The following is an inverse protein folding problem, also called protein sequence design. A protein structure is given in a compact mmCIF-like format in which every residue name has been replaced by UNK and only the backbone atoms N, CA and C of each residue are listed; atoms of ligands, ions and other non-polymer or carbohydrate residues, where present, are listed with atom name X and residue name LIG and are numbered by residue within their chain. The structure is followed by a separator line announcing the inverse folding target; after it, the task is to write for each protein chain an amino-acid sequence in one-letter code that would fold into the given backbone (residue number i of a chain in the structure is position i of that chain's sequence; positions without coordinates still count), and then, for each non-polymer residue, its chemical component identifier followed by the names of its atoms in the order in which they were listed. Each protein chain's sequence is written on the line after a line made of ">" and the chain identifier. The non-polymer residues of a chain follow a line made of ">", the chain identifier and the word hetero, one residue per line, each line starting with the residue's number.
data_IF_177189036485
#
_entry.id   IF_177189036485
#
_cell.length_a   1.000
_cell.length_b   1.000
_cell.length_c   1.000
_cell.angle_alpha   90.00
_cell.angle_beta   90.00
_cell.angle_gamma   90.00
#
_symmetry.space_group_name_H-M   'P 1'
#
loop_
_entity.id
_entity.type
_entity.pdbx_description
1 polymer ?
#
# COMPACT_ATOMS: atom_id res chain seq x y z
N UNK A 1 10.57 7.08 7.06
CA UNK A 1 9.25 7.23 6.19
C UNK A 1 8.83 8.80 6.79
N UNK A 2 8.04 9.37 5.92
CA UNK A 2 7.39 10.75 6.24
C UNK A 2 5.77 10.26 7.30
N UNK A 3 6.05 10.97 8.18
CA UNK A 3 4.35 11.16 9.33
C UNK A 3 3.90 11.32 8.09
N UNK A 4 2.28 11.56 8.18
CA UNK A 4 0.87 11.71 7.69
C UNK A 4 0.24 12.65 8.37
N UNK A 5 1.01 13.79 8.27
CA UNK A 5 1.00 14.97 8.67
C UNK A 5 0.88 16.23 7.33
N UNK A 6 0.42 16.96 7.82
CA UNK A 6 0.52 18.61 6.71
C UNK A 6 1.89 18.60 6.10
N UNK A 7 2.79 18.40 6.85
CA UNK A 7 4.61 18.85 6.69
C UNK A 7 5.06 17.64 5.97
N UNK A 8 4.94 16.20 6.57
CA UNK A 8 5.14 15.09 5.88
C UNK A 8 4.88 15.31 4.10
N UNK A 9 3.82 15.31 4.14
CA UNK A 9 2.93 15.69 2.79
C UNK A 9 3.23 16.63 1.97
N UNK A 10 3.61 17.87 2.40
CA UNK A 10 4.15 18.75 1.66
C UNK A 10 5.72 18.30 1.09
N UNK A 11 6.28 17.95 2.35
CA UNK A 11 7.83 17.24 2.10
C UNK A 11 7.47 16.21 0.97
N UNK A 12 6.98 15.30 0.82
CA UNK A 12 6.91 14.20 -0.20
C UNK A 12 6.49 14.88 -1.00
N UNK A 13 5.44 15.73 -1.68
CA UNK A 13 4.76 16.28 -2.37
C UNK A 13 6.47 17.06 -3.41
N UNK A 14 7.02 18.21 -2.53
CA UNK A 14 8.49 18.13 -2.79
C UNK A 14 9.19 17.28 -3.46
N UNK A 15 9.51 16.05 -2.71
CA UNK A 15 10.31 15.07 -2.92
C UNK A 15 10.06 14.41 -4.51
N UNK A 16 8.74 14.30 -4.45
CA UNK A 16 7.96 14.01 -5.96
C UNK A 16 8.21 14.63 -6.93
N UNK A 17 7.90 16.30 -7.15
CA UNK A 17 8.02 17.08 -8.01
C UNK A 17 9.76 17.18 -8.61
N UNK A 18 10.05 17.69 -7.30
CA UNK A 18 12.34 17.50 -7.87
C UNK A 18 12.14 16.10 -8.81
N UNK A 19 11.87 15.01 -7.72
CA UNK A 19 12.52 13.50 -8.87
C UNK A 19 11.82 13.85 -10.67
N UNK A 20 10.56 14.27 -10.50
CA UNK A 20 10.01 14.36 -11.89
C UNK A 20 10.69 15.15 -12.87
N UNK A 21 11.18 16.23 -12.35
CA UNK A 21 11.79 17.62 -13.07
C UNK A 21 13.34 17.19 -13.37
N UNK A 22 13.85 16.37 -12.52
CA UNK A 22 15.25 15.73 -12.61
C UNK A 22 14.87 14.75 -13.66
N UNK A 23 14.20 13.95 -13.42
CA UNK A 23 13.89 12.89 -14.30
C UNK A 23 14.05 13.07 -15.94
N UNK A 24 12.65 14.49 -16.08
CA UNK A 24 12.52 14.77 -17.19
C UNK A 24 13.70 15.79 -17.92
N UNK A 25 14.46 16.27 -16.94
CA UNK A 25 15.97 16.80 -17.83
C UNK A 25 16.82 16.01 -17.70
N UNK A 26 16.80 15.05 -17.24
CA UNK A 26 18.33 13.43 -17.65
C UNK A 26 17.44 13.05 -19.01
N UNK A 27 16.08 13.00 -18.73
CA UNK A 27 15.31 12.17 -20.15
C UNK A 27 15.28 12.88 -21.80
N UNK A 28 15.91 14.24 -21.09
CA UNK A 28 16.31 15.51 -22.45
C UNK A 28 17.57 14.77 -22.91
N UNK A 29 18.24 14.74 -21.73
CA UNK A 29 20.35 15.03 -22.05
C UNK A 29 20.21 13.66 -23.04
N UNK A 30 19.54 12.19 -22.88
CA UNK A 30 19.55 10.89 -22.71
C UNK A 30 19.11 10.95 -23.73
N UNK A 31 18.33 11.62 -24.35
CA UNK A 31 17.01 11.25 -25.37
C UNK A 31 16.48 10.09 -25.55
N UNK A 32 15.70 10.05 -24.06
CA UNK A 32 14.59 8.91 -23.75
C UNK A 32 13.50 9.72 -23.12
N UNK A 33 12.62 8.85 -22.31
CA UNK A 33 11.95 9.21 -21.61
C UNK A 33 11.93 8.63 -20.00
N UNK A 34 12.01 9.67 -19.26
CA UNK A 34 12.35 9.16 -17.66
C UNK A 34 11.04 9.35 -16.88
N UNK A 35 10.67 8.33 -16.19
CA UNK A 35 9.14 8.16 -15.58
C UNK A 35 9.53 7.96 -14.25
N UNK A 36 8.82 8.71 -13.36
CA UNK A 36 9.12 8.35 -12.07
C UNK A 36 7.30 7.84 -11.34
N UNK A 37 7.46 6.93 -10.99
CA UNK A 37 6.08 5.92 -10.50
C UNK A 37 6.58 5.76 -9.18
N UNK A 38 5.12 5.35 -8.10
CA UNK A 38 5.68 5.12 -6.66
C UNK A 38 4.61 3.78 -6.65
N UNK A 39 5.28 2.85 -6.45
CA UNK A 39 5.15 1.18 -6.07
C UNK A 39 5.37 0.73 -4.70
N UNK A 40 4.32 -0.24 -4.55
CA UNK A 40 4.92 -0.97 -3.09
C UNK A 40 5.93 -2.10 -3.65
N UNK A 41 6.93 -1.84 -2.47
CA UNK A 41 8.11 -3.50 -2.63
C UNK A 41 8.08 -3.88 -1.87
N UNK A 42 8.22 -5.46 -2.05
CA UNK A 42 8.41 -6.54 -0.69
C UNK A 42 9.43 -5.86 -0.25
N UNK A 43 10.52 -5.82 -0.37
CA UNK A 43 11.38 -5.23 -0.16
C UNK A 43 11.59 -4.33 1.41
N UNK A 44 10.59 -3.45 1.82
CA UNK A 44 9.97 -2.72 2.61
C UNK A 44 9.74 -3.26 3.66
N UNK A 45 8.91 -4.30 3.74
CA UNK A 45 9.05 -5.32 4.93
C UNK A 45 9.94 -6.37 5.27
N UNK A 46 10.77 -6.84 4.46
CA UNK A 46 11.81 -7.48 4.28
C UNK A 46 13.07 -6.64 5.16
N UNK A 47 13.35 -5.31 4.92
CA UNK A 47 14.11 -5.15 5.46
C UNK A 47 14.22 -4.31 6.61
N UNK A 48 12.79 -4.24 7.07
CA UNK A 48 12.90 -4.11 8.81
C UNK A 48 13.03 -5.16 9.56
N UNK A 49 12.35 -6.60 8.97
CA UNK A 49 12.65 -7.17 9.71
C UNK A 49 14.32 -7.70 10.06
N UNK A 50 15.43 -7.47 8.65
CA UNK A 50 16.79 -6.84 8.32
C UNK A 50 17.52 -6.67 9.59
N UNK A 51 16.65 -5.64 9.54
CA UNK A 51 17.33 -4.28 10.52
C UNK A 51 16.59 -4.47 11.94
N UNK A 52 15.66 -4.85 12.42
CA UNK A 52 15.25 -5.69 13.67
C UNK A 52 16.11 -6.37 14.25
N UNK A 53 16.62 -7.20 13.22
CA UNK A 53 17.79 -8.63 13.53
C UNK A 53 19.03 -7.57 13.85
N UNK A 54 19.42 -7.06 13.23
CA UNK A 54 20.71 -6.43 13.20
C UNK A 54 21.27 -5.66 13.99
N UNK A 55 19.80 -4.69 14.46
CA UNK A 55 20.12 -3.31 15.12
C UNK A 55 19.44 -3.03 15.98
N UNK A 56 18.91 -4.78 16.48
CA UNK A 56 17.64 -4.94 17.74
C UNK A 56 16.60 -3.74 17.77
N UNK A 57 15.60 -3.83 18.69
CA UNK A 57 14.19 -3.00 18.74
C UNK A 57 14.48 -1.30 19.57
N UNK A 58 15.53 -1.21 19.73
CA UNK A 58 16.33 0.64 20.19
C UNK A 58 16.54 1.22 19.12
N UNK A 59 16.65 0.87 17.35
CA UNK A 59 17.09 1.18 16.02
C UNK A 59 16.07 2.44 16.32
N UNK A 60 16.44 3.60 15.96
CA UNK A 60 15.49 4.97 16.01
C UNK A 60 14.44 4.24 14.79
N UNK A 61 14.34 3.68 14.29
CA UNK A 61 13.24 3.05 13.00
C UNK A 61 12.47 2.13 13.64
N UNK A 62 12.89 1.27 15.08
CA UNK A 62 11.96 1.12 15.22
C UNK A 62 10.75 1.51 16.45
N UNK A 63 10.76 2.87 16.51
CA UNK A 63 10.33 3.35 17.21
C UNK A 63 8.49 3.48 16.11
N UNK A 64 8.51 2.82 14.88
CA UNK A 64 7.18 2.28 14.40
C UNK A 64 6.63 1.02 15.03
N UNK A 65 5.73 0.92 15.27
CA UNK A 65 4.58 0.19 16.03
C UNK A 65 4.49 -1.20 14.69
N UNK A 66 4.79 -0.87 13.62
CA UNK A 66 4.79 -2.04 12.21
C UNK A 66 5.70 -2.39 11.93
N UNK A 67 5.89 -4.02 11.77
CA UNK A 67 6.87 -4.70 11.51
C UNK A 67 7.79 -4.17 9.88
N UNK A 68 6.93 -3.19 9.52
CA UNK A 68 7.32 -2.82 8.17
C UNK A 68 7.88 -1.42 7.81
N UNK A 69 8.31 -1.09 6.95
CA UNK A 69 9.16 0.65 6.75
C UNK A 69 7.69 1.22 5.88
N UNK A 70 7.06 0.41 5.24
CA UNK A 70 6.07 0.99 4.17
C UNK A 70 5.42 -0.16 3.57
N UNK A 71 4.27 -0.13 3.46
CA UNK A 71 2.82 -1.01 3.01
C UNK A 71 2.28 -0.48 1.59
N UNK A 72 3.04 1.25 1.11
CA UNK A 72 2.83 2.00 0.19
C UNK A 72 0.78 2.30 0.81
N UNK A 73 0.59 2.55 -0.30
CA UNK A 73 -0.81 3.03 -0.32
C UNK A 73 -1.98 2.03 -0.38
N UNK A 74 -2.61 1.61 0.98
CA UNK A 74 -3.50 0.29 0.93
C UNK A 74 -4.39 1.32 1.72
N UNK A 75 -5.97 1.26 0.53
CA UNK A 75 -6.94 1.86 1.06
C UNK A 75 -7.89 0.38 1.39
N UNK A 76 -8.75 0.14 2.41
CA UNK A 76 -9.85 -0.42 3.03
C UNK A 76 -11.19 -0.25 1.76
N UNK A 77 -11.84 -1.06 1.48
CA UNK A 77 -13.48 -1.49 0.90
C UNK A 77 -14.37 -0.52 1.83
N UNK A 78 -13.93 -0.99 2.85
CA UNK A 78 -15.07 -0.02 3.69
C UNK A 78 -15.20 1.61 3.91
N UNK A 79 -13.61 2.07 3.52
CA UNK A 79 -13.20 2.82 3.46
C UNK A 79 -13.79 3.73 2.41
N UNK A 80 -13.78 3.29 1.28
CA UNK A 80 -14.20 3.84 0.19
C UNK A 80 -15.89 4.14 -0.34
N UNK A 81 -16.71 3.00 1.00
CA UNK A 81 -17.74 3.17 1.26
C UNK A 81 -18.73 4.30 2.36
N UNK A 82 -17.93 5.02 3.12
CA UNK A 82 -18.02 5.74 3.54
C UNK A 82 -17.09 7.04 3.19
N UNK A 83 -18.14 7.60 2.23
CA UNK A 83 -17.22 8.91 1.88
C UNK A 83 -16.82 10.18 2.28
N UNK A 84 -17.98 10.24 3.78
CA UNK A 84 -17.80 11.20 4.76
C UNK A 84 -16.74 11.46 5.39
N UNK A 85 -15.90 10.78 6.22
CA UNK A 85 -14.53 10.78 6.96
C UNK A 85 -13.14 10.50 6.05
N UNK A 86 -13.28 9.76 5.44
CA UNK A 86 -11.75 9.36 4.71
C UNK A 86 -11.17 9.87 3.46
N UNK A 87 -12.45 10.97 3.07
CA UNK A 87 -11.07 11.98 1.99
C UNK A 87 -9.97 12.06 1.92
N UNK A 88 -9.21 12.12 2.59
CA UNK A 88 -8.20 12.85 2.87
C UNK A 88 -7.23 11.95 2.32
N UNK A 89 -7.30 10.70 2.39
CA UNK A 89 -6.15 9.63 2.25
C UNK A 89 -6.34 9.42 0.68
N UNK A 90 -7.53 9.35 0.24
CA UNK A 90 -8.09 9.18 -1.39
C UNK A 90 -7.26 10.56 -1.81
N UNK A 91 -7.97 11.83 -1.43
CA UNK A 91 -7.44 13.10 -2.25
C UNK A 91 -6.50 13.38 -2.09
N UNK A 92 -5.47 12.96 -1.55
CA UNK A 92 -3.83 12.86 -1.25
C UNK A 92 -3.47 11.34 -2.42
N UNK A 93 -3.79 10.41 -2.25
CA UNK A 93 -3.40 9.38 -3.73
C UNK A 93 -3.56 10.21 -5.14
N UNK A 94 -5.10 11.30 -4.98
CA UNK A 94 -5.21 12.06 -6.29
C UNK A 94 -4.80 12.63 -6.70
N UNK A 95 -3.96 13.45 -5.86
CA UNK A 95 -2.86 14.95 -5.64
C UNK A 95 -1.35 13.93 -6.31
N UNK A 96 -0.99 12.92 -5.58
CA UNK A 96 0.38 11.96 -5.99
C UNK A 96 0.39 11.58 -7.36
N UNK A 97 -1.20 11.24 -7.80
CA UNK A 97 -0.93 10.16 -9.23
C UNK A 97 -0.98 11.19 -10.28
N UNK A 98 -1.51 12.56 -9.84
CA UNK A 98 -1.31 13.80 -10.78
C UNK A 98 -0.24 14.20 -11.09
N UNK A 99 0.37 14.24 -9.80
CA UNK A 99 2.41 14.54 -9.74
C UNK A 99 3.46 13.60 -10.87
N UNK A 100 3.01 12.45 -10.44
CA UNK A 100 3.88 11.52 -11.40
C UNK A 100 3.96 11.16 -12.20
N UNK A 101 4.66 11.12 -13.19
CA UNK A 101 4.09 10.85 -14.62
C UNK A 101 4.57 9.27 -15.05
N UNK A 102 4.81 8.29 -14.15
CA UNK A 102 4.75 7.45 -14.26
C UNK A 102 3.54 6.24 -13.45
N UNK A 103 3.07 7.24 -12.74
CA UNK A 103 1.75 6.45 -11.97
C UNK A 103 2.00 6.49 -10.42
N UNK A 104 1.38 6.33 -10.09
CA UNK A 104 1.13 5.30 -8.28
C UNK A 104 -0.06 4.27 -8.23
N UNK A 105 0.89 3.17 -7.71
CA UNK A 105 0.10 2.23 -7.47
C UNK A 105 -0.64 1.97 -6.33
N UNK A 106 -2.05 1.59 -5.94
CA UNK A 106 -2.72 1.84 -4.99
C UNK A 106 -3.60 0.54 -4.65
N UNK A 107 -2.96 -0.12 -3.15
CA UNK A 107 -3.79 -1.55 -3.12
C UNK A 107 -5.51 -0.91 -2.31
N UNK A 108 -5.97 -1.68 -3.27
CA UNK A 108 -7.28 -1.98 -2.49
C UNK A 108 -7.84 -3.05 -1.61
N UNK A 109 -7.88 -3.14 -0.46
CA UNK A 109 -7.54 -4.52 0.52
C UNK A 109 -9.14 -4.95 0.53
N UNK A 110 -9.63 -5.55 0.17
CA UNK A 110 -11.39 -5.68 0.25
C UNK A 110 -11.47 -7.17 1.27
N UNK A 111 -12.81 -6.29 2.00
CA UNK A 111 -13.19 -6.71 3.43
C UNK A 111 -13.99 -8.31 2.78
N UNK A 112 -13.64 -9.09 3.86
CA UNK A 112 -14.48 -10.16 3.71
C UNK A 112 -15.47 -10.26 3.60
N UNK A 113 -16.33 -9.53 4.27
CA UNK A 113 -17.76 -9.96 4.02
C UNK A 113 -18.58 -9.37 2.87
N UNK A 114 -18.15 -8.63 1.73
CA UNK A 114 -18.47 -7.66 0.92
C UNK A 114 -19.03 -8.71 -0.03
N UNK A 115 -20.00 -8.08 -0.65
CA UNK A 115 -20.74 -8.60 -1.24
C UNK A 115 -20.09 -8.30 -2.84
N UNK A 116 -20.26 -8.98 -4.06
CA UNK A 116 -20.21 -8.87 -5.54
C UNK A 116 -20.62 -7.56 -5.71
N UNK A 117 -21.93 -6.58 -5.42
CA UNK A 117 -21.81 -5.81 -6.03
C UNK A 117 -21.49 -4.72 -4.98
N UNK A 118 -20.80 -4.80 -4.16
CA UNK A 118 -20.14 -3.45 -3.49
C UNK A 118 -18.98 -3.40 -3.57
N UNK A 119 -18.43 -4.94 -4.46
CA UNK A 119 -16.78 -4.89 -4.93
C UNK A 119 -17.08 -4.37 -6.36
N UNK A 120 -17.64 -4.40 -6.71
CA UNK A 120 -18.47 -4.03 -7.68
C UNK A 120 -18.36 -2.44 -8.14
N UNK A 121 -19.02 -1.85 -7.26
CA UNK A 121 -19.27 -0.38 -6.51
C UNK A 121 -17.89 0.12 -6.21
N UNK A 122 -16.75 -0.01 -5.57
CA UNK A 122 -15.86 -0.09 -5.12
C UNK A 122 -14.93 -0.37 -5.77
N UNK A 123 -14.64 -0.97 -6.91
CA UNK A 123 -13.79 -0.78 -8.32
C UNK A 123 -14.42 0.39 -8.71
N UNK A 124 -15.43 0.51 -9.38
CA UNK A 124 -16.04 1.84 -10.32
C UNK A 124 -15.48 3.08 -9.37
N UNK A 125 -15.48 3.25 -8.53
CA UNK A 125 -15.30 4.28 -7.33
C UNK A 125 -13.96 4.43 -7.22
N UNK A 126 -12.91 3.80 -7.47
CA UNK A 126 -11.65 3.86 -7.07
C UNK A 126 -11.26 4.31 -8.84
N UNK A 127 -11.59 3.67 -9.92
CA UNK A 127 -11.46 4.06 -10.78
C UNK A 127 -11.59 5.31 -11.57
N UNK A 128 -12.44 6.25 -10.98
CA UNK A 128 -12.39 7.21 -11.03
C UNK A 128 -11.59 8.50 -10.45
N UNK A 129 -10.56 7.68 -9.05
CA UNK A 129 -9.89 8.76 -8.31
C UNK A 129 -8.64 8.14 -8.31
N UNK A 130 -8.10 7.11 -9.36
CA UNK A 130 -7.02 6.56 -9.78
C UNK A 130 -6.61 5.80 -10.78
N UNK A 131 -5.41 5.95 -11.33
CA UNK A 131 -5.46 5.14 -12.91
C UNK A 131 -4.85 3.96 -12.47
N UNK A 132 -4.82 3.59 -11.31
CA UNK A 132 -3.51 2.29 -11.35
C UNK A 132 -3.98 1.78 -9.88
N UNK A 133 -4.67 0.75 -9.63
CA UNK A 133 -4.86 0.08 -8.15
C UNK A 133 -4.64 -1.65 -8.15
N UNK A 134 -4.35 -2.42 -7.60
CA UNK A 134 -4.56 -3.49 -7.50
C UNK A 134 -5.46 -3.95 -6.24
N UNK A 135 -6.12 -5.05 -6.54
CA UNK A 135 -6.84 -5.68 -5.85
C UNK A 135 -6.34 -6.94 -4.95
N UNK A 136 -6.26 -6.77 -3.39
CA UNK A 136 -6.10 -7.85 -2.48
C UNK A 136 -7.18 -8.08 -1.83
N UNK A 137 -7.03 -9.39 -1.16
CA UNK A 137 -8.04 -10.32 -0.15
C UNK A 137 -6.90 -10.66 0.72
N UNK A 138 -7.15 -10.56 2.04
CA UNK A 138 -6.69 -11.48 2.77
C UNK A 138 -7.27 -13.08 3.14
N UNK A 139 -6.31 -13.77 3.16
CA UNK A 139 -6.64 -15.18 3.02
C UNK A 139 -5.68 -15.93 4.30
N UNK A 140 -6.27 -16.63 4.99
CA UNK A 140 -5.29 -17.83 5.85
C UNK A 140 -5.22 -19.01 5.24
N UNK A 141 -4.04 -20.07 4.79
CA UNK A 141 -3.30 -20.83 4.71
C UNK A 141 -2.90 -21.70 5.75
N UNK A 142 -3.51 -22.88 5.91
CA UNK A 142 -3.24 -23.83 7.11
C UNK A 142 -1.80 -24.79 6.68
N UNK A 143 -0.83 -24.40 7.10
CA UNK A 143 0.29 -25.15 6.84
C UNK A 143 0.42 -26.51 6.82
N UNK A 144 -0.14 -27.27 7.25
CA UNK A 144 -0.16 -28.71 7.49
C UNK A 144 -1.33 -29.10 6.69
N UNK A 145 -2.21 -28.47 6.10
CA UNK A 145 -3.01 -29.12 5.30
C UNK A 145 -4.02 -28.61 4.18
N UNK A 146 -2.96 -27.21 4.13
CA UNK A 146 -3.11 -26.66 2.66
C UNK A 146 -4.82 -25.86 2.70
N UNK A 147 -5.42 -26.26 3.86
CA UNK A 147 -6.61 -25.37 3.55
C UNK A 147 -6.16 -24.37 3.38
N UNK A 148 -6.80 -23.48 2.47
CA UNK A 148 -7.24 -21.83 2.35
C UNK A 148 -8.56 -21.31 2.64
N UNK A 149 -8.86 -20.03 3.15
CA UNK A 149 -9.93 -19.84 3.04
C UNK A 149 -10.24 -18.16 3.80
N UNK A 150 -11.27 -18.08 3.92
CA UNK A 150 -10.82 -16.35 4.54
C UNK A 150 -9.93 -16.41 6.26
N UNK A 151 -9.74 -15.34 6.67
CA UNK A 151 -8.57 -14.94 7.78
C UNK A 151 -9.42 -15.61 8.63
N UNK A 152 -8.90 -16.74 9.12
CA UNK A 152 -8.26 -17.63 10.36
C UNK A 152 -7.58 -17.31 11.50
N UNK A 153 -7.44 -17.15 12.76
CA UNK A 153 -6.50 -16.60 13.62
C UNK A 153 -5.72 -17.32 13.89
N UNK A 154 -6.39 -18.17 15.31
CA UNK A 154 -6.67 -19.49 16.11
C UNK A 154 -5.86 -21.30 15.31
N UNK A 155 -6.27 -21.08 14.80
CA UNK A 155 -6.48 -22.42 14.29
C UNK A 155 -6.89 -22.94 12.69
N UNK A 156 -6.71 -23.93 12.33
CA UNK A 156 -7.58 -24.31 10.80
C UNK A 156 -8.51 -24.92 11.15
N UNK A 157 -9.56 -24.42 10.80
CA UNK A 157 -11.01 -24.88 11.06
C UNK A 157 -11.30 -26.47 10.36
N UNK A 158 -10.34 -27.11 9.49
CA UNK A 158 -10.13 -27.79 8.89
C UNK A 158 -9.64 -29.40 9.70
N UNK A 159 -8.34 -28.68 10.01
CA UNK A 159 -7.48 -30.06 10.96
C UNK A 159 -7.31 -29.73 12.18
N UNK A 160 -7.48 -28.48 12.61
CA UNK A 160 -7.45 -27.79 14.14
C UNK A 160 -6.12 -27.30 14.23
N UNK A 161 -4.91 -27.42 13.37
CA UNK A 161 -3.79 -27.22 13.42
C UNK A 161 -3.38 -25.61 14.15
N UNK A 162 -2.66 -25.58 14.59
CA UNK A 162 -1.76 -23.49 15.14
C UNK A 162 -0.88 -23.11 14.17
N UNK A 163 -0.73 -23.98 13.07
CA UNK A 163 0.15 -23.32 11.97
C UNK A 163 -0.20 -22.90 10.77
N UNK A 164 -0.47 -21.68 10.86
CA UNK A 164 -1.39 -20.82 10.22
C UNK A 164 -0.37 -19.74 9.20
N UNK A 165 -0.70 -19.49 8.05
CA UNK A 165 0.46 -18.38 7.63
C UNK A 165 -0.14 -17.46 6.49
#
# INVERSE_FOLDING_TARGET
>A
GFKDNKDGRAILHKVIETAVDVGAKKGKELGDNVTICMIETEASTRFATLDGEKYGKNSSLNSMESDFYSQGTVINSSEIHDYTNKTEVISESNKLSKLLNGGLLITLDIDKDLKVDEIKKSIEKTTELVPSFKLVRQTSICGECGFKDQPFEDKCPKCKSPYIV
#
